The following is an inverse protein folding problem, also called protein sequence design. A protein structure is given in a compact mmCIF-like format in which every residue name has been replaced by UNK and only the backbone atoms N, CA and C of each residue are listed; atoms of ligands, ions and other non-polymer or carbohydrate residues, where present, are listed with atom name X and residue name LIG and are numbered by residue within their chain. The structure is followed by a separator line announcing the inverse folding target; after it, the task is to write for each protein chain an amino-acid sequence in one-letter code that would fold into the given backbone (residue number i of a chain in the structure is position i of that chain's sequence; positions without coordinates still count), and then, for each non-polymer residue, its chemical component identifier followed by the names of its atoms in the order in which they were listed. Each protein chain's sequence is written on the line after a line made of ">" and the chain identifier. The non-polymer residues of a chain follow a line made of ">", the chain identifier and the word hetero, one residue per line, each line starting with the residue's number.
data_IF_965749788931
#
_entry.id   IF_965749788931
#
_cell.length_a   1.000
_cell.length_b   1.000
_cell.length_c   1.000
_cell.angle_alpha   90.00
_cell.angle_beta   90.00
_cell.angle_gamma   90.00
#
_symmetry.space_group_name_H-M   'P 1'
#
loop_
_entity.id
_entity.type
_entity.pdbx_description
1 polymer ?
#
# COMPACT_ATOMS: atom_id res chain seq x y z
N UNK A 1 -10.14 -13.81 21.19
CA UNK A 1 -8.90 -13.09 20.55
C UNK A 1 -9.29 -12.97 18.88
N UNK A 2 -9.57 -11.84 18.12
CA UNK A 2 -10.23 -11.93 16.68
C UNK A 2 -8.17 -11.62 16.03
N UNK A 3 -8.12 -12.48 15.24
CA UNK A 3 -7.43 -12.74 14.46
C UNK A 3 -7.49 -11.88 12.99
N UNK A 4 -6.90 -10.45 13.11
CA UNK A 4 -7.49 -9.54 11.42
C UNK A 4 -6.00 -9.84 10.49
N UNK A 5 -6.37 -9.72 9.22
CA UNK A 5 -5.55 -10.20 8.26
C UNK A 5 -5.84 -8.90 7.49
N UNK A 6 -4.29 -8.03 6.82
CA UNK A 6 -4.89 -6.66 6.54
C UNK A 6 -4.66 -7.06 4.77
N UNK A 7 -5.30 -7.17 3.98
CA UNK A 7 -5.47 -7.83 2.49
C UNK A 7 -5.75 -6.82 1.77
N UNK A 8 -4.67 -6.29 0.48
CA UNK A 8 -4.43 -5.73 0.02
C UNK A 8 -4.57 -5.99 -1.96
N UNK A 9 -4.46 -7.33 -2.03
CA UNK A 9 -4.48 -7.85 -3.17
C UNK A 9 -2.77 -7.99 -3.74
N UNK A 10 -1.88 -7.15 -2.78
CA UNK A 10 -0.87 -7.68 -3.05
C UNK A 10 -0.09 -8.56 -2.33
N UNK A 11 1.03 -9.23 -2.96
CA UNK A 11 1.89 -10.71 -2.60
C UNK A 11 2.18 -11.17 -1.75
N UNK A 12 2.67 -9.60 -0.82
CA UNK A 12 3.16 -9.94 0.49
C UNK A 12 2.12 -9.62 1.58
N UNK A 13 0.48 -9.02 1.21
CA UNK A 13 -0.28 -9.21 2.05
C UNK A 13 -0.92 -10.71 1.64
N UNK A 14 -1.36 -11.45 0.70
CA UNK A 14 -1.82 -12.53 0.34
C UNK A 14 -0.46 -13.88 0.70
N UNK A 15 0.51 -13.24 0.80
CA UNK A 15 2.01 -14.84 1.54
C UNK A 15 1.21 -14.52 3.40
N UNK A 16 1.10 -13.62 3.44
CA UNK A 16 1.06 -13.62 4.88
C UNK A 16 -0.62 -13.82 5.44
N UNK A 17 -1.55 -13.94 4.84
CA UNK A 17 -2.90 -14.05 4.80
C UNK A 17 -2.69 -15.79 5.04
N UNK A 18 -2.00 -16.41 3.46
CA UNK A 18 -1.41 -17.92 4.00
C UNK A 18 -0.86 -18.30 4.98
N UNK A 19 0.25 -17.87 5.27
CA UNK A 19 0.78 -18.33 6.26
C UNK A 19 -0.02 -18.16 8.02
N UNK A 20 -1.35 -17.55 8.00
CA UNK A 20 -1.59 -17.09 8.91
C UNK A 20 -2.72 -18.78 9.02
N UNK A 21 -3.52 -18.96 7.56
CA UNK A 21 -4.08 -19.84 8.05
C UNK A 21 -3.57 -21.06 7.63
N UNK A 22 -2.46 -21.28 7.37
CA UNK A 22 -1.44 -22.49 7.52
C UNK A 22 -0.88 -22.90 8.60
N UNK A 23 -0.60 -21.65 9.65
CA UNK A 23 0.61 -21.75 11.19
C UNK A 23 0.20 -21.35 12.34
N UNK A 24 -1.47 -20.74 12.06
CA UNK A 24 -2.13 -19.73 13.06
C UNK A 24 -3.49 -20.35 13.34
N UNK A 25 -4.73 -20.01 12.78
CA UNK A 25 -5.78 -20.06 12.56
C UNK A 25 -6.40 -20.32 10.91
N UNK A 26 -7.52 -21.00 11.07
CA UNK A 26 -8.15 -20.82 9.79
C UNK A 26 -9.18 -20.11 10.13
N UNK A 27 -9.78 -19.74 11.39
CA UNK A 27 -11.00 -18.53 11.73
C UNK A 27 -10.03 -17.21 11.99
N UNK A 28 -10.50 -16.27 10.79
CA UNK A 28 -9.84 -15.34 10.67
C UNK A 28 -10.54 -14.09 9.88
N UNK A 29 -10.54 -12.90 10.64
CA UNK A 29 -11.28 -11.93 9.49
C UNK A 29 -10.21 -11.75 8.46
N UNK A 30 -10.79 -11.08 7.01
CA UNK A 30 -9.87 -10.76 6.08
C UNK A 30 -10.29 -9.18 6.27
N UNK A 31 -9.60 -8.39 6.00
CA UNK A 31 -9.90 -6.55 6.26
C UNK A 31 -9.26 -6.21 4.48
N UNK A 32 -10.53 -5.46 3.77
CA UNK A 32 -9.47 -4.86 2.68
C UNK A 32 -9.98 -3.39 2.73
N UNK A 33 -9.12 -2.38 3.08
CA UNK A 33 -9.10 -1.17 3.16
C UNK A 33 -9.15 -0.08 1.40
N UNK A 34 -10.36 -0.64 1.51
CA UNK A 34 -10.70 0.22 0.03
C UNK A 34 -10.42 1.62 -0.63
N UNK A 35 -9.88 2.08 -1.21
CA UNK A 35 -8.96 3.37 -1.34
C UNK A 35 -9.68 4.23 -2.37
N UNK A 36 -10.59 3.40 -2.91
CA UNK A 36 -11.21 3.87 -4.55
C UNK A 36 -10.50 4.33 -5.42
N UNK A 37 -8.67 3.38 -5.19
CA UNK A 37 -7.71 4.01 -6.17
C UNK A 37 -6.46 3.01 -7.09
N UNK A 38 -7.39 1.36 -6.26
CA UNK A 38 -6.91 0.40 -6.70
C UNK A 38 -7.35 0.22 -8.56
N UNK A 39 -6.63 -0.72 -9.01
CA UNK A 39 -6.81 -1.24 -10.28
C UNK A 39 -7.95 -2.08 -10.57
N UNK A 40 -8.53 -1.99 -11.97
CA UNK A 40 -9.71 -3.18 -11.92
C UNK A 40 -9.70 -4.64 -11.37
N UNK A 41 -8.31 -5.01 -12.24
CA UNK A 41 -7.70 -6.44 -11.72
C UNK A 41 -7.65 -6.87 -10.41
N UNK A 42 -7.68 -5.68 -9.76
CA UNK A 42 -7.08 -5.83 -8.25
C UNK A 42 -8.51 -5.86 -7.42
N UNK A 43 -9.27 -5.47 -7.79
CA UNK A 43 -10.52 -5.71 -7.41
C UNK A 43 -10.86 -7.26 -7.68
N UNK A 44 -11.25 -7.61 -9.07
CA UNK A 44 -11.50 -8.81 -9.47
C UNK A 44 -10.43 -10.01 -8.90
N UNK A 45 -9.47 -9.90 -8.56
CA UNK A 45 -8.40 -10.49 -7.74
C UNK A 45 -8.64 -10.71 -6.50
N UNK A 46 -9.18 -9.47 -5.58
CA UNK A 46 -9.19 -9.57 -4.05
C UNK A 46 -10.82 -10.61 -4.17
N UNK A 47 -11.44 -10.55 -5.03
CA UNK A 47 -12.78 -11.71 -5.26
C UNK A 47 -12.42 -12.63 -5.69
N UNK A 48 -11.36 -13.11 -6.45
CA UNK A 48 -10.97 -14.54 -6.68
C UNK A 48 -10.23 -14.92 -5.72
N UNK A 49 -9.79 -14.54 -4.98
CA UNK A 49 -8.81 -14.95 -3.80
C UNK A 49 -9.81 -15.48 -2.96
N UNK A 50 -10.98 -14.30 -2.15
CA UNK A 50 -11.77 -14.44 -1.46
C UNK A 50 -12.69 -15.89 -1.61
N UNK A 51 -13.42 -15.66 -2.86
CA UNK A 51 -13.53 -17.40 -3.17
C UNK A 51 -12.81 -18.80 -3.13
N UNK A 52 -12.25 -18.46 -3.82
CA UNK A 52 -11.34 -19.76 -3.56
C UNK A 52 -10.60 -20.18 -2.64
N UNK A 53 -10.17 -19.26 -1.73
CA UNK A 53 -9.72 -19.35 0.03
C UNK A 53 -11.01 -19.54 0.89
N UNK A 54 -12.46 -19.30 0.52
CA UNK A 54 -13.84 -19.05 1.06
C UNK A 54 -12.93 -17.96 2.61
N UNK A 55 -12.83 -16.84 2.14
CA UNK A 55 -12.73 -15.93 3.20
C UNK A 55 -13.61 -15.35 3.84
N UNK A 56 -13.69 -15.37 5.15
CA UNK A 56 -14.30 -13.50 5.82
C UNK A 56 -13.99 -12.78 5.52
N UNK A 57 -14.18 -11.61 4.39
CA UNK A 57 -13.35 -10.67 3.43
C UNK A 57 -14.80 -9.56 3.86
N UNK A 58 -14.04 -8.31 4.39
CA UNK A 58 -14.62 -7.26 5.05
C UNK A 58 -13.89 -5.95 4.33
N UNK A 59 -14.59 -5.11 3.38
CA UNK A 59 -14.47 -4.11 2.70
C UNK A 59 -14.39 -2.91 3.21
N UNK A 60 -13.54 -1.76 4.23
CA UNK A 60 -13.54 -0.56 4.81
C UNK A 60 -13.46 0.04 4.22
N UNK A 61 -13.36 1.18 4.58
CA UNK A 61 -14.01 2.69 3.69
C UNK A 61 -13.91 3.99 4.49
N UNK A 62 -13.22 5.01 4.43
CA UNK A 62 -13.11 5.88 4.55
C UNK A 62 -14.50 6.62 4.71
N UNK A 63 -15.36 6.69 6.40
CA UNK A 63 -16.59 7.85 6.32
C UNK A 63 -16.13 9.04 6.19
N UNK A 64 -14.95 9.66 5.94
CA UNK A 64 -14.92 11.10 5.41
C UNK A 64 -14.53 11.42 4.18
N UNK A 65 -13.98 10.23 3.41
CA UNK A 65 -13.80 10.59 2.03
C UNK A 65 -13.88 9.53 1.32
N UNK A 66 -14.65 9.72 0.46
CA UNK A 66 -15.31 9.11 -0.88
C UNK A 66 -13.28 8.85 -1.64
N UNK A 67 -12.79 8.18 -1.35
CA UNK A 67 -11.60 7.48 -2.08
C UNK A 67 -10.15 8.35 -2.28
N UNK A 68 -9.77 7.92 -3.03
CA UNK A 68 -8.75 9.16 -3.27
C UNK A 68 -8.51 10.08 -3.78
N UNK A 69 -9.23 10.47 -5.00
CA UNK A 69 -9.60 11.63 -5.94
C UNK A 69 -10.16 12.33 -4.95
N UNK A 70 -11.59 12.36 -3.96
CA UNK A 70 -12.06 13.57 -3.37
C UNK A 70 -11.32 13.86 -1.57
N UNK A 71 -10.31 12.71 -1.21
CA UNK A 71 -9.46 13.12 -0.19
C UNK A 71 -8.60 14.34 -1.24
N UNK A 72 -7.73 13.98 -2.23
CA UNK A 72 -7.25 15.07 -2.90
C UNK A 72 -7.81 16.38 -2.96
N UNK A 73 -9.10 16.40 -3.57
CA UNK A 73 -9.72 17.72 -3.72
C UNK A 73 -10.05 17.99 -2.77
N UNK A 74 -10.16 17.62 -1.52
CA UNK A 74 -10.69 18.25 -0.06
C UNK A 74 -9.86 19.03 0.38
N UNK A 75 -8.15 18.09 0.20
CA UNK A 75 -7.03 18.38 0.68
C UNK A 75 -6.07 19.41 -0.13
N UNK A 76 -6.99 20.10 -1.22
CA UNK A 76 -6.32 20.60 -2.37
C UNK A 76 -4.85 20.20 -3.05
N UNK A 77 -4.28 19.08 -2.76
CA UNK A 77 -3.11 18.50 -3.19
C UNK A 77 -3.35 17.09 -2.84
N UNK A 78 -2.37 16.21 -3.92
CA UNK A 78 -1.89 14.98 -3.69
C UNK A 78 -1.14 14.76 -2.86
N UNK A 79 -1.27 13.13 -2.13
CA UNK A 79 0.13 13.12 -1.31
C UNK A 79 0.95 13.01 -1.89
N UNK A 80 2.14 13.33 -0.90
CA UNK A 80 3.47 12.82 -1.41
C UNK A 80 3.82 11.61 -0.34
N UNK A 81 5.75 11.40 -1.24
CA UNK A 81 6.46 10.37 -0.38
C UNK A 81 6.85 11.08 1.37
N UNK A 82 6.32 12.35 1.45
CA UNK A 82 7.15 12.75 2.75
C UNK A 82 5.49 13.41 3.64
N UNK A 83 4.58 13.31 2.87
CA UNK A 83 3.07 13.79 3.35
C UNK A 83 2.40 12.29 3.44
N UNK A 84 2.15 11.40 3.25
CA UNK A 84 1.42 10.14 2.73
C UNK A 84 -0.14 10.26 3.65
N UNK A 85 -0.85 11.32 3.64
CA UNK A 85 -2.25 11.45 4.38
C UNK A 85 -3.01 10.65 3.86
N UNK A 86 -2.92 9.75 2.28
CA UNK A 86 -3.63 8.43 1.81
C UNK A 86 -3.53 7.67 2.50
N UNK A 87 -2.40 7.18 3.41
CA UNK A 87 -2.71 6.05 3.99
C UNK A 87 -3.33 6.34 5.90
N UNK A 88 -3.15 7.19 6.33
CA UNK A 88 -3.82 7.74 7.57
C UNK A 88 -5.41 7.81 6.72
N UNK A 89 -6.07 8.44 6.12
CA UNK A 89 -6.97 8.55 5.84
C UNK A 89 -7.64 7.69 5.34
N UNK A 90 -7.14 7.01 4.65
CA UNK A 90 -8.07 5.79 3.36
C UNK A 90 -7.48 4.72 4.40
N UNK A 91 -6.44 3.93 4.83
CA UNK A 91 -6.17 2.88 5.44
C UNK A 91 -5.99 3.14 6.73
N UNK A 92 -5.43 3.36 7.89
CA UNK A 92 -5.46 3.67 8.94
C UNK A 92 -6.84 3.48 9.66
N UNK A 93 -7.05 5.27 9.26
CA UNK A 93 -8.52 5.58 10.22
C UNK A 93 -9.69 4.56 9.97
N UNK A 94 -9.96 3.71 8.44
CA UNK A 94 -10.61 3.05 8.49
C UNK A 94 -10.39 1.43 9.43
N UNK A 95 -9.46 1.30 9.49
CA UNK A 95 -8.90 0.21 10.31
C UNK A 95 -8.92 0.17 11.77
N UNK A 96 -8.85 1.34 12.44
CA UNK A 96 -9.33 2.13 13.70
C UNK A 96 -10.41 2.27 14.03
N UNK A 97 -11.54 2.34 13.33
CA UNK A 97 -12.70 2.93 12.91
C UNK A 97 -13.34 1.11 13.22
N UNK A 98 -13.27 0.12 12.09
CA UNK A 98 -13.30 -1.24 12.46
C UNK A 98 -13.01 -2.15 13.60
N UNK A 99 -12.00 -1.67 13.99
CA UNK A 99 -11.49 -2.53 15.36
C UNK A 99 -12.21 -2.10 16.67
N UNK A 100 -11.91 -0.69 16.77
CA UNK A 100 -13.22 0.26 17.36
C UNK A 100 -14.87 0.14 17.85
N UNK A 101 -15.44 0.18 16.44
CA UNK A 101 -16.48 0.09 16.26
C UNK A 101 -17.29 -1.38 16.05
N UNK A 102 -16.71 -2.57 15.54
CA UNK A 102 -17.16 -3.75 15.18
C UNK A 102 -16.37 -4.92 16.29
N UNK A 103 -15.18 -4.41 16.95
CA UNK A 103 -14.81 -6.08 17.80
C UNK A 103 -14.50 -5.39 19.27
N UNK A 104 -15.11 -6.67 19.70
CA UNK A 104 -15.51 -6.53 21.35
C UNK A 104 -14.50 -7.38 22.08
N UNK A 105 -12.62 -7.79 21.53
CA UNK A 105 -12.24 -8.70 22.14
C UNK A 105 -10.89 -8.34 21.59
N UNK A 106 -10.23 -9.12 22.43
CA UNK A 106 -8.16 -9.22 21.92
C UNK A 106 -8.37 -9.24 20.74
N UNK A 107 -7.51 -8.53 20.04
CA UNK A 107 -6.66 -8.40 18.76
C UNK A 107 -5.56 -9.04 18.36
N UNK A 108 -5.45 -9.95 17.22
CA UNK A 108 -3.63 -9.81 16.81
C UNK A 108 -4.44 -9.55 15.37
N UNK A 109 -3.58 -8.25 14.77
CA UNK A 109 -3.29 -7.39 13.74
C UNK A 109 -2.45 -8.21 12.89
N UNK A 110 -2.23 -8.68 11.02
CA UNK A 110 -1.60 -9.19 10.32
C UNK A 110 -1.55 -8.36 9.31
N UNK A 111 -0.13 -7.75 8.91
CA UNK A 111 0.39 -7.00 7.89
C UNK A 111 1.42 -7.31 7.50
N UNK A 112 0.94 -7.45 5.77
CA UNK A 112 1.94 -7.81 5.23
C UNK A 112 3.07 -7.08 4.67
N UNK A 113 3.89 -6.86 5.40
CA UNK A 113 5.26 -5.33 5.05
C UNK A 113 6.21 -6.60 5.37
N UNK A 114 7.46 -6.12 4.61
CA UNK A 114 8.50 -6.87 4.38
C UNK A 114 9.42 -5.72 4.80
N UNK A 115 10.70 -6.16 5.81
CA UNK A 115 11.70 -5.33 5.98
C UNK A 115 12.80 -4.65 4.37
N UNK A 116 12.89 -5.68 3.72
CA UNK A 116 13.51 -5.51 1.92
C UNK A 116 12.87 -4.65 1.20
N UNK A 117 11.66 -3.96 1.54
CA UNK A 117 10.64 -3.31 0.30
C UNK A 117 11.35 -1.60 0.74
N UNK A 118 12.27 -1.45 2.09
CA UNK A 118 12.37 -0.14 2.00
C UNK A 118 13.50 0.81 3.81
N UNK A 119 14.32 1.28 3.83
CA UNK A 119 14.82 1.61 5.21
C UNK A 119 13.96 1.66 6.11
N UNK A 120 13.09 2.32 6.10
CA UNK A 120 12.07 2.87 6.95
C UNK A 120 10.79 1.41 7.26
N UNK A 121 10.94 0.37 6.18
CA UNK A 121 10.42 -0.88 6.38
C UNK A 121 11.17 -1.23 7.38
N UNK A 122 12.86 -1.79 7.21
CA UNK A 122 13.18 -2.09 7.68
C UNK A 122 13.37 -2.03 9.96
N UNK A 123 13.29 -0.74 9.62
CA UNK A 123 13.37 -0.12 11.40
C UNK A 123 12.14 -0.44 11.97
N UNK A 124 11.32 -1.05 10.89
CA UNK A 124 9.74 -1.86 11.84
C UNK A 124 10.19 -3.15 12.74
N UNK A 125 9.24 -3.18 13.98
CA UNK A 125 9.39 -4.68 14.76
C UNK A 125 8.38 -5.28 13.75
N UNK A 126 9.35 -6.60 13.76
CA UNK A 126 8.02 -7.99 12.88
C UNK A 126 6.99 -8.23 13.97
N UNK A 127 6.86 -8.26 15.40
CA UNK A 127 5.69 -8.08 15.58
C UNK A 127 6.32 -6.71 17.50
N UNK A 128 4.37 -6.11 17.82
CA UNK A 128 4.42 -4.77 19.16
C UNK A 128 2.99 -5.31 18.72
N UNK A 129 2.74 -3.97 19.64
CA UNK A 129 1.06 -3.69 19.70
C UNK A 129 0.93 -2.32 18.70
N UNK A 130 -0.29 -3.19 18.32
CA UNK A 130 -0.94 -1.87 16.67
C UNK A 130 -1.15 -0.88 17.36
N UNK A 131 -2.03 -0.43 18.78
CA UNK A 131 -2.14 1.08 18.53
C UNK A 131 -0.73 1.37 19.76
N UNK A 132 0.42 1.16 19.61
CA UNK A 132 2.04 1.40 20.03
C UNK A 132 1.88 3.22 20.54
N UNK A 133 1.69 3.59 18.99
CA UNK A 133 1.64 5.01 19.35
C UNK A 133 1.01 6.24 19.60
N UNK A 134 -0.46 5.66 20.46
CA UNK A 134 -0.85 6.36 21.04
C UNK A 134 -0.50 6.31 22.94
N UNK A 135 0.30 5.48 23.32
CA UNK A 135 0.84 5.74 24.52
C UNK A 135 2.34 5.69 24.65
N UNK A 136 3.20 5.65 23.37
CA UNK A 136 4.56 5.79 23.14
C UNK A 136 4.96 6.78 22.13
N UNK A 137 5.70 7.89 22.12
CA UNK A 137 6.01 8.79 21.16
C UNK A 137 6.60 8.08 19.84
N UNK A 138 5.86 9.14 18.90
CA UNK A 138 6.64 8.18 17.34
C UNK A 138 7.80 9.18 17.32
N UNK A 139 7.79 10.16 17.72
CA UNK A 139 8.59 11.42 17.19
C UNK A 139 8.57 12.86 18.21
N UNK A 140 9.24 14.01 17.87
CA UNK A 140 8.48 14.90 18.83
C UNK A 140 8.46 16.28 17.49
N UNK A 141 7.89 17.35 18.00
CA UNK A 141 7.46 18.47 17.23
C UNK A 141 8.65 19.12 17.08
N UNK A 142 8.58 20.47 16.50
CA UNK A 142 9.64 21.29 16.42
C UNK A 142 9.55 22.21 17.81
N UNK A 143 9.22 22.14 18.89
CA UNK A 143 9.31 22.65 20.02
C UNK A 143 10.26 21.53 20.92
N UNK A 144 10.30 20.53 20.59
CA UNK A 144 11.28 19.21 21.27
C UNK A 144 9.84 18.54 22.08
N UNK A 145 8.34 18.97 21.63
CA UNK A 145 7.02 17.94 22.53
C UNK A 145 7.04 16.92 21.94
N UNK A 146 7.07 15.41 22.58
CA UNK A 146 6.23 14.21 22.22
C UNK A 146 4.85 14.17 21.67
N UNK A 147 5.26 13.72 20.13
CA UNK A 147 4.11 13.63 19.26
C UNK A 147 3.30 12.06 19.48
N UNK A 148 1.71 12.24 19.85
CA UNK A 148 1.19 10.95 19.56
C UNK A 148 0.33 10.79 18.83
N UNK A 149 -0.23 9.46 18.36
CA UNK A 149 -1.42 9.91 17.70
C UNK A 149 -3.03 10.17 18.42
N UNK A 150 -3.92 10.63 17.70
CA UNK A 150 -4.80 11.44 18.10
C UNK A 150 -6.35 11.19 18.32
N UNK A 151 -6.35 10.32 16.78
CA UNK A 151 -7.62 9.81 16.39
C UNK A 151 -8.27 8.78 17.06
N UNK A 152 -8.80 9.47 17.82
CA UNK A 152 -10.47 8.87 18.63
C UNK A 152 -9.54 8.12 20.20
N UNK A 153 -8.15 9.10 20.42
CA UNK A 153 -7.61 8.79 21.57
C UNK A 153 -8.42 8.02 22.77
N UNK A 154 -9.03 8.57 23.10
CA UNK A 154 -9.77 8.25 24.33
C UNK A 154 -10.59 7.10 24.53
N UNK A 155 -11.23 6.82 22.92
CA UNK A 155 -11.56 5.03 22.59
C UNK A 155 -10.74 4.05 22.16
N UNK A 156 -9.49 4.26 21.78
CA UNK A 156 -8.42 3.64 21.66
C UNK A 156 -7.48 3.33 23.79
N UNK A 157 -7.61 4.38 23.53
CA UNK A 157 -7.34 4.04 25.48
C UNK A 157 -8.49 3.34 26.23
N UNK A 158 -9.19 3.26 25.67
CA UNK A 158 -10.41 2.71 27.13
C UNK A 158 -10.09 1.50 25.96
N UNK A 159 -10.16 0.51 24.85
CA UNK A 159 -9.80 -0.40 23.82
C UNK A 159 -8.79 -0.82 24.62
N UNK A 160 -7.91 -0.56 24.94
CA UNK A 160 -6.28 -1.26 25.64
C UNK A 160 -6.89 -1.62 27.06
N UNK A 161 -7.66 -0.98 27.28
CA UNK A 161 -7.49 -1.15 29.22
C UNK A 161 -8.30 -2.90 29.04
N UNK A 162 -9.08 -3.01 27.98
CA UNK A 162 -9.85 -4.39 28.12
C UNK A 162 -9.40 -5.47 27.27
N UNK A 163 -8.64 -5.18 26.21
CA UNK A 163 -8.84 -5.84 25.15
C UNK A 163 -6.50 -5.53 25.06
N UNK A 164 -6.09 -7.05 24.54
CA UNK A 164 -4.91 -6.93 23.77
C UNK A 164 -4.80 -6.22 22.57
N UNK A 165 -4.24 -5.72 22.25
CA UNK A 165 -4.08 -5.35 20.78
C UNK A 165 -2.50 -5.23 19.68
N UNK A 166 -2.35 -7.14 19.51
CA UNK A 166 -0.83 -7.11 19.38
C UNK A 166 -0.88 -6.92 17.58
N UNK A 167 -0.18 -7.12 16.65
CA UNK A 167 0.46 -6.85 15.65
C UNK A 167 1.50 -7.77 15.46
N UNK A 168 1.41 -8.68 14.13
CA UNK A 168 2.42 -9.49 13.52
C UNK A 168 2.60 -8.92 11.82
N UNK A 169 3.99 -9.39 11.57
CA UNK A 169 4.47 -9.66 10.48
C UNK A 169 4.76 -10.64 10.46
N UNK A 170 4.34 -11.66 9.36
CA UNK A 170 4.62 -12.87 9.35
C UNK A 170 6.14 -13.05 8.39
N UNK A 171 5.69 -12.29 7.25
CA UNK A 171 6.75 -12.37 6.22
C UNK A 171 7.78 -11.49 6.48
N UNK A 172 7.80 -10.62 7.59
CA UNK A 172 8.71 -9.39 7.26
C UNK A 172 10.21 -9.90 7.11
N UNK A 173 10.84 -11.25 7.28
CA UNK A 173 12.46 -11.06 7.00
C UNK A 173 13.01 -12.52 5.77
N UNK A 174 11.75 -12.33 4.77
CA UNK A 174 11.38 -12.85 3.67
C UNK A 174 11.72 -12.08 2.71
N UNK A 175 12.34 -12.85 1.52
CA UNK A 175 12.95 -11.84 0.24
C UNK A 175 11.68 -12.12 -0.66
N UNK A 176 11.40 -11.18 -1.63
CA UNK A 176 10.42 -11.21 -2.50
C UNK A 176 10.13 -12.99 -3.50
N UNK A 177 11.03 -12.95 -3.54
CA UNK A 177 11.51 -14.51 -4.09
C UNK A 177 10.57 -15.58 -3.33
N UNK A 178 10.92 -15.81 -1.82
CA UNK A 178 10.29 -16.65 -0.97
C UNK A 178 9.18 -16.28 -1.02
N UNK A 179 8.27 -14.92 -1.06
CA UNK A 179 7.20 -14.68 -0.81
C UNK A 179 6.15 -15.43 -2.19
N UNK A 180 6.64 -15.08 -3.40
CA UNK A 180 6.21 -15.51 -4.49
C UNK A 180 6.08 -17.16 -4.27
N UNK A 181 7.41 -17.98 -4.07
CA UNK A 181 7.30 -19.28 -4.36
C UNK A 181 6.57 -19.75 -3.08
N UNK A 182 6.42 -19.21 -2.21
CA UNK A 182 5.05 -19.72 -0.97
C UNK A 182 4.07 -19.61 -1.64
N UNK A 183 3.08 -18.29 -1.93
CA UNK A 183 1.82 -17.95 -2.59
C UNK A 183 1.68 -19.19 -3.50
N UNK A 184 2.59 -19.85 -4.50
CA UNK A 184 2.57 -20.35 -5.79
C UNK A 184 2.65 -22.23 -5.06
N UNK A 185 3.10 -22.73 -3.72
CA UNK A 185 3.35 -23.97 -2.94
C UNK A 185 2.10 -23.77 -2.66
N UNK A 186 1.34 -22.65 -1.82
CA UNK A 186 -0.16 -22.77 -1.85
C UNK A 186 -1.38 -22.96 -2.92
N UNK A 187 -0.72 -23.06 -4.08
CA UNK A 187 -1.90 -22.89 -4.89
C UNK A 187 -2.48 -21.64 -5.98
N UNK A 188 -1.70 -20.60 -5.41
CA UNK A 188 -2.56 -19.53 -5.41
C UNK A 188 -1.58 -19.01 -6.63
N UNK A 189 -2.46 -17.95 -7.48
CA UNK A 189 -1.48 -17.33 -8.24
C UNK A 189 -1.21 -15.83 -7.94
N UNK A 190 -0.42 -15.18 -7.84
CA UNK A 190 -0.54 -13.69 -7.48
C UNK A 190 -1.01 -13.17 -8.46
N UNK A 191 -1.18 -11.79 -8.16
CA UNK A 191 -1.58 -11.03 -9.14
C UNK A 191 -1.14 -10.12 -10.46
N UNK A 192 -2.17 -10.69 -11.18
CA UNK A 192 -1.97 -10.44 -12.78
C UNK A 192 -1.02 -9.25 -12.96
N UNK A 193 -1.42 -8.53 -12.22
CA UNK A 193 -0.33 -7.40 -12.68
C UNK A 193 1.29 -7.29 -12.42
N UNK A 194 1.29 -8.27 -11.69
CA UNK A 194 2.72 -8.34 -11.29
C UNK A 194 3.84 -9.33 -13.09
N UNK A 195 2.94 -9.93 -13.49
CA UNK A 195 2.62 -10.64 -14.92
C UNK A 195 2.92 -9.33 -15.61
N UNK A 196 2.02 -8.37 -15.52
CA UNK A 196 2.29 -7.48 -16.51
C UNK A 196 3.42 -5.79 -15.80
N UNK A 197 4.35 -7.05 -14.92
CA UNK A 197 5.52 -5.91 -14.90
C UNK A 197 5.69 -4.99 -14.09
N UNK A 198 4.06 -4.68 -13.51
CA UNK A 198 4.30 -3.71 -12.04
C UNK A 198 4.54 -4.22 -10.94
N UNK A 199 5.29 -3.66 -10.23
CA UNK A 199 6.43 -3.93 -9.20
C UNK A 199 5.30 -3.49 -7.90
N UNK A 200 4.86 -2.77 -8.22
CA UNK A 200 3.46 -2.47 -7.15
C UNK A 200 2.15 -2.46 -7.18
N UNK A 201 1.25 -3.47 -6.36
CA UNK A 201 0.13 -3.59 -6.29
C UNK A 201 -0.61 -3.09 -5.28
N UNK A 202 -1.97 -2.79 -5.61
CA UNK A 202 -2.28 -1.43 -4.32
C UNK A 202 -2.80 -0.77 -5.43
N UNK A 203 -2.79 0.85 -4.66
CA UNK A 203 -2.67 2.01 -4.99
C UNK A 203 -2.53 2.35 -6.78
N UNK A 204 -2.93 2.57 -7.55
CA UNK A 204 -2.45 2.43 -9.34
C UNK A 204 -2.81 3.83 -9.66
N UNK A 205 -2.27 4.66 -10.43
CA UNK A 205 -0.80 3.95 -9.98
C UNK A 205 -0.76 4.94 -8.15
N UNK A 206 0.41 4.32 -7.21
CA UNK A 206 0.87 5.04 -5.87
C UNK A 206 1.35 6.07 -6.28
N UNK A 207 1.47 6.95 -5.26
CA UNK A 207 2.53 8.82 -5.75
C UNK A 207 3.83 8.20 -5.17
N UNK A 208 4.13 6.63 -4.91
CA UNK A 208 5.51 6.07 -4.96
C UNK A 208 5.97 5.41 -6.00
N UNK A 209 5.07 5.35 -7.15
CA UNK A 209 5.06 4.71 -8.43
C UNK A 209 6.48 4.65 -8.84
N UNK A 210 7.39 3.38 -9.14
CA UNK A 210 8.71 3.60 -9.69
C UNK A 210 8.57 4.33 -11.22
N UNK A 211 9.70 4.32 -11.45
CA UNK A 211 9.76 5.04 -12.93
C UNK A 211 9.35 3.94 -13.92
N UNK A 212 9.41 2.38 -13.65
CA UNK A 212 9.53 1.29 -14.75
C UNK A 212 8.22 1.67 -14.85
N UNK A 213 6.91 1.20 -13.36
CA UNK A 213 5.53 1.56 -13.14
C UNK A 213 4.78 2.27 -13.85
N UNK A 214 4.92 3.14 -13.97
CA UNK A 214 5.04 4.52 -14.66
C UNK A 214 5.19 4.43 -16.45
N UNK A 215 6.50 4.27 -16.62
CA UNK A 215 6.33 3.68 -18.06
C UNK A 215 5.69 2.13 -18.68
N UNK A 216 4.87 1.67 -17.40
CA UNK A 216 4.10 0.49 -17.85
C UNK A 216 2.91 1.05 -18.49
N UNK A 217 2.32 1.99 -17.23
CA UNK A 217 0.67 2.08 -17.52
C UNK A 217 0.99 3.06 -18.77
N UNK A 218 2.09 3.94 -18.78
CA UNK A 218 2.15 4.88 -19.99
C UNK A 218 2.10 4.21 -21.37
N UNK A 219 2.48 2.85 -21.34
CA UNK A 219 2.14 2.24 -22.72
C UNK A 219 1.05 1.39 -22.74
N UNK A 220 0.43 0.61 -21.52
CA UNK A 220 -0.47 -0.14 -21.51
C UNK A 220 -2.33 0.36 -21.20
N UNK A 221 -1.57 1.53 -20.58
CA UNK A 221 -2.86 1.97 -19.76
C UNK A 221 -2.63 3.71 -20.33
N UNK A 222 -2.60 4.29 -21.34
CA UNK A 222 -2.36 5.31 -21.46
C UNK A 222 -3.58 6.56 -21.21
N UNK A 223 -4.96 5.82 -20.98
CA UNK A 223 -6.32 6.74 -20.70
C UNK A 223 -5.76 6.79 -19.17
N UNK A 224 -4.91 5.70 -18.17
CA UNK A 224 -4.95 6.63 -16.45
C UNK A 224 -4.58 7.01 -16.80
N UNK A 225 -2.88 7.82 -17.77
CA UNK A 225 -1.77 8.94 -17.98
C UNK A 225 -3.32 10.20 -17.90
N UNK A 226 -4.03 10.07 -18.74
CA UNK A 226 -4.74 11.28 -19.21
C UNK A 226 -5.77 11.29 -18.14
N UNK A 227 -6.22 10.32 -17.13
CA UNK A 227 -7.05 10.86 -16.82
C UNK A 227 -6.53 11.79 -15.40
N UNK A 228 -5.51 11.16 -15.09
CA UNK A 228 -4.88 11.22 -14.07
C UNK A 228 -4.23 13.13 -14.45
N UNK A 229 -3.59 13.88 -15.59
CA UNK A 229 -3.61 15.07 -15.94
C UNK A 229 -4.94 15.79 -16.12
N UNK A 230 -6.09 15.31 -15.87
CA UNK A 230 -6.71 16.11 -16.15
C UNK A 230 -7.10 16.07 -14.91
N UNK A 231 -6.93 15.37 -13.78
CA UNK A 231 -7.13 15.42 -11.97
C UNK A 231 -6.27 16.72 -11.75
N UNK A 232 -4.92 16.40 -12.24
CA UNK A 232 -3.81 17.48 -11.70
C UNK A 232 -4.12 19.35 -12.16
N UNK A 233 -4.85 19.40 -13.21
CA UNK A 233 -5.88 20.36 -14.11
C UNK A 233 -6.53 21.03 -13.29
N UNK A 234 -7.34 19.81 -12.86
CA UNK A 234 -8.57 20.54 -11.75
C UNK A 234 -8.21 20.83 -10.71
N UNK A 235 -7.38 19.92 -10.09
CA UNK A 235 -6.81 20.43 -9.19
C UNK A 235 -5.85 21.37 -8.65
N UNK A 236 -4.92 22.14 -9.61
CA UNK A 236 -4.12 22.69 -9.67
C UNK A 236 -3.01 22.28 -8.95
N UNK A 237 -2.83 20.91 -9.08
CA UNK A 237 -1.78 20.07 -8.00
C UNK A 237 -1.61 18.81 -8.78
N UNK A 238 0.26 18.81 -8.51
CA UNK A 238 0.77 17.71 -9.29
C UNK A 238 0.59 16.54 -8.57
N UNK A 239 0.49 15.16 -8.98
CA UNK A 239 0.08 13.71 -9.00
C UNK A 239 1.47 14.14 -8.07
N UNK A 240 2.92 14.11 -8.76
CA UNK A 240 4.32 13.79 -8.05
C UNK A 240 5.01 14.98 -7.42
N UNK A 241 5.95 14.34 -6.31
CA UNK A 241 6.62 15.82 -5.83
C UNK A 241 7.92 15.95 -6.45
N UNK A 242 8.00 17.10 -6.63
CA UNK A 242 9.68 17.63 -7.14
C UNK A 242 11.03 16.33 -7.33
N UNK A 243 11.01 16.12 -6.34
CA UNK A 243 11.97 14.70 -6.14
C UNK A 243 11.54 13.22 -7.40
N UNK A 244 10.63 13.42 -8.09
CA UNK A 244 10.60 12.53 -9.13
C UNK A 244 11.35 12.39 -10.25
N UNK A 245 11.26 13.32 -10.84
CA UNK A 245 12.44 13.44 -11.85
C UNK A 245 13.15 14.53 -11.55
N UNK A 246 14.36 14.73 -12.42
CA UNK A 246 15.46 16.20 -12.42
C UNK A 246 14.67 17.42 -13.15
N UNK A 247 14.32 18.45 -12.37
CA UNK A 247 13.79 19.95 -12.80
C UNK A 247 14.65 20.10 -14.17
N UNK A 248 15.45 19.73 -15.00
CA UNK A 248 15.77 20.06 -16.29
C UNK A 248 14.76 19.32 -17.18
N UNK A 249 14.00 18.50 -16.90
CA UNK A 249 13.05 17.77 -17.61
C UNK A 249 11.20 18.46 -17.69
N UNK A 250 10.88 19.40 -17.11
CA UNK A 250 10.05 20.10 -16.65
C UNK A 250 10.02 21.46 -16.46
N UNK A 251 8.91 22.27 -16.83
CA UNK A 251 9.02 23.39 -16.25
C UNK A 251 8.19 23.82 -15.43
N UNK A 252 8.47 24.74 -14.14
CA UNK A 252 7.50 25.24 -13.01
C UNK A 252 7.88 24.46 -11.78
N UNK A 253 7.61 24.65 -11.00
CA UNK A 253 7.55 24.14 -9.17
C UNK A 253 7.68 22.40 -9.25
N UNK A 254 6.37 22.20 -9.87
CA UNK A 254 6.45 20.76 -9.54
C UNK A 254 6.49 19.66 -11.33
N UNK A 255 6.94 18.37 -11.37
CA UNK A 255 6.60 18.01 -12.65
C UNK A 255 4.93 17.17 -12.91
N UNK A 256 4.69 17.33 -13.72
CA UNK A 256 3.31 17.23 -13.91
C UNK A 256 3.49 15.30 -14.39
N UNK A 257 2.17 14.69 -14.69
CA UNK A 257 1.98 13.54 -14.57
C UNK A 257 2.85 13.17 -16.39
N UNK A 258 2.47 14.20 -17.02
CA UNK A 258 2.87 14.22 -18.92
C UNK A 258 4.52 14.47 -18.92
N UNK A 259 4.95 15.47 -17.96
CA UNK A 259 6.46 15.28 -17.72
C UNK A 259 7.23 14.14 -17.19
N UNK A 260 6.85 13.16 -16.22
CA UNK A 260 7.28 12.56 -16.16
C UNK A 260 7.36 11.21 -16.85
N UNK A 261 5.93 11.19 -17.95
CA UNK A 261 5.70 9.64 -18.34
C UNK A 261 6.91 10.08 -19.99
N UNK A 262 7.46 11.74 -20.40
CA UNK A 262 7.75 12.10 -21.46
C UNK A 262 9.17 11.47 -21.08
N UNK A 263 9.65 11.68 -19.91
CA UNK A 263 11.22 11.40 -19.31
C UNK A 263 11.42 9.91 -19.09
N UNK A 264 10.28 9.17 -18.92
CA UNK A 264 10.42 7.22 -18.40
C UNK A 264 10.62 7.04 -20.19
N UNK A 265 10.04 7.69 -20.78
CA UNK A 265 9.48 7.49 -22.39
C UNK A 265 10.94 7.05 -22.93
N UNK A 266 11.72 8.85 -22.92
CA UNK A 266 12.72 8.90 -23.45
C UNK A 266 14.40 8.26 -22.97
N UNK A 267 14.12 7.78 -21.83
CA UNK A 267 14.89 6.99 -21.04
C UNK A 267 15.32 5.60 -21.54
N UNK A 268 14.23 5.15 -21.49
CA UNK A 268 14.14 3.79 -22.38
C UNK A 268 14.26 3.67 -23.90
N UNK A 269 13.92 4.76 -24.88
CA UNK A 269 14.12 5.00 -25.68
C UNK A 269 15.94 5.11 -26.13
N UNK A 270 16.63 5.77 -25.22
CA UNK A 270 17.84 5.91 -24.84
C UNK A 270 18.67 4.68 -24.53
N UNK A 271 17.95 3.51 -24.74
CA UNK A 271 18.71 2.08 -23.73
C UNK A 271 18.58 2.45 -22.45
N UNK A 272 18.32 3.03 -21.78
CA UNK A 272 18.59 3.31 -20.00
C UNK A 272 17.73 2.24 -19.48
N UNK A 273 18.69 1.61 -18.80
CA UNK A 273 17.99 0.74 -17.57
C UNK A 273 16.86 2.17 -16.61
N UNK A 274 16.09 2.09 -16.07
CA UNK A 274 15.78 2.77 -14.84
C UNK A 274 16.72 2.42 -13.39
N UNK A 275 17.10 3.39 -12.29
CA UNK A 275 17.88 2.13 -10.87
C UNK A 275 17.23 1.57 -10.47
N UNK A 276 16.02 1.74 -10.33
CA UNK A 276 15.46 0.52 -9.80
C UNK A 276 15.03 -0.14 -10.38
N UNK A 277 15.78 -1.09 -11.95
CA UNK A 277 15.34 -1.91 -12.73
C UNK A 277 16.69 -2.79 -12.03
N UNK A 278 17.27 -2.62 -10.96
CA UNK A 278 18.27 -3.54 -10.59
C UNK A 278 17.55 -4.56 -9.55
N UNK A 279 17.80 -6.01 -10.45
CA UNK A 279 17.28 -7.26 -9.91
C UNK A 279 15.89 -7.61 -9.34
N UNK A 280 15.01 -6.85 -9.39
CA UNK A 280 13.73 -7.14 -8.40
C UNK A 280 12.30 -6.98 -9.66
N UNK A 281 12.63 -6.93 -10.81
CA UNK A 281 11.46 -7.34 -11.81
C UNK A 281 10.54 -8.91 -11.44
N UNK A 282 9.60 -8.34 -10.76
CA UNK A 282 8.80 -9.64 -11.21
C UNK A 282 8.73 -10.34 -11.59
N UNK A 283 8.94 -10.36 -13.29
CA UNK A 283 9.10 -11.13 -14.49
C UNK A 283 9.76 -12.24 -14.13
N UNK A 284 11.31 -11.71 -13.32
CA UNK A 284 12.48 -13.01 -12.71
C UNK A 284 12.03 -13.96 -11.88
N UNK A 285 11.25 -13.62 -10.98
CA UNK A 285 10.43 -14.70 -10.38
C UNK A 285 9.50 -15.76 -11.17
N UNK A 286 9.19 -15.59 -11.93
CA UNK A 286 8.47 -16.79 -12.79
C UNK A 286 8.99 -17.40 -14.07
N UNK A 287 10.10 -16.88 -13.82
CA UNK A 287 10.74 -17.98 -15.10
C UNK A 287 10.66 -17.18 -16.95
N UNK A 288 9.82 -16.25 -16.62
CA UNK A 288 9.71 -15.64 -17.60
C UNK A 288 10.76 -14.61 -18.43
N UNK A 289 11.96 -14.22 -18.27
CA UNK A 289 13.35 -13.47 -18.61
C UNK A 289 14.46 -15.12 -18.64
N UNK A 290 14.18 -15.37 -20.07
CA UNK A 290 14.84 -16.32 -20.77
C UNK A 290 15.45 -15.23 -21.80
#
# INVERSE_FOLDING_TARGET
>A
MKVIVSFSGGKDSLASLLWVRNNLTKDFITVFCDTGWEHPLTYKYIEEVQEQLGLNLITVKSKKFNGMVDLTKKKSRWPSSQRRFCTSELKTIPMIDYILDEVNDDVLIIQGIRAAESAKRAEMSKQCTYFKYYVQPYGKDKNGKDKYHTYRRKDVLAFRKKYADDLLRPVFDWSAQQVIDYILENGIQPNPLYRMGYKRVGCFPCVMASHQDIYNISVQEPERISYIAGLEQQFNSSFFGPDKISSKYYKGEYPLISDVVRYVQSKRAGGSLFDDDVATSCMSYYGLCE
#
